data_IF_305014591410
#
_entry.id   IF_305014591410
#
_cell.length_a   1.000
_cell.length_b   1.000
_cell.length_c   1.000
_cell.angle_alpha   90.00
_cell.angle_beta   90.00
_cell.angle_gamma   90.00
#
_symmetry.space_group_name_H-M   'P 1'
#
loop_
_entity.id
_entity.type
_entity.pdbx_description
1 polymer ?
#
# COMPACT_ATOMS: atom_id res chain seq x y z
N UNK A 1 -12.39 -55.63 4.65
CA UNK A 1 -12.43 -53.75 3.80
C UNK A 1 -12.01 -52.83 4.84
N UNK A 2 -10.98 -52.96 4.86
CA UNK A 2 -10.14 -51.00 5.29
C UNK A 2 -10.46 -49.97 4.15
N UNK A 3 -11.31 -49.42 4.36
CA UNK A 3 -11.44 -47.78 3.76
C UNK A 3 -10.29 -46.88 4.75
N UNK A 4 -9.21 -46.49 3.82
CA UNK A 4 -8.46 -45.57 4.29
C UNK A 4 -9.18 -44.19 4.15
N UNK A 5 -9.71 -43.68 4.80
CA UNK A 5 -10.09 -41.95 5.18
C UNK A 5 -8.96 -41.04 4.80
N UNK A 6 -8.59 -40.42 3.48
CA UNK A 6 -7.12 -39.79 3.75
C UNK A 6 -7.83 -37.99 3.73
N UNK A 7 -8.09 -37.78 4.63
CA UNK A 7 -8.56 -36.76 5.10
C UNK A 7 -7.26 -35.30 4.80
N UNK A 8 -7.21 -34.77 3.39
CA UNK A 8 -6.63 -33.76 3.03
C UNK A 8 -6.80 -32.63 4.06
N UNK A 9 -6.01 -32.30 4.89
CA UNK A 9 -5.60 -30.78 5.56
C UNK A 9 -5.13 -30.06 4.37
N UNK A 10 -6.09 -28.60 4.21
CA UNK A 10 -5.21 -28.00 2.90
C UNK A 10 -5.01 -26.77 4.09
N UNK A 11 -3.58 -26.76 4.64
CA UNK A 11 -2.98 -25.56 5.70
C UNK A 11 -3.42 -24.16 4.58
N UNK A 12 -4.16 -23.31 4.33
CA UNK A 12 -3.42 -22.03 3.55
C UNK A 12 -3.11 -21.53 4.43
N UNK A 13 -1.54 -20.87 4.05
CA UNK A 13 -0.92 -20.17 4.84
C UNK A 13 -1.17 -18.25 4.32
N UNK A 14 -1.72 -18.24 5.09
CA UNK A 14 -1.90 -16.44 4.91
C UNK A 14 -0.77 -15.93 5.45
N UNK A 15 -0.09 -15.39 4.24
CA UNK A 15 1.45 -14.64 4.32
C UNK A 15 0.91 -13.03 4.83
N UNK A 16 0.71 -12.87 5.73
CA UNK A 16 0.76 -10.95 6.92
C UNK A 16 1.61 -10.83 5.95
N UNK A 17 1.75 -9.78 5.17
CA UNK A 17 2.73 -8.76 4.68
C UNK A 17 3.16 -7.93 5.97
N UNK A 18 4.35 -7.69 6.05
CA UNK A 18 4.86 -6.68 6.75
C UNK A 18 4.44 -5.06 6.73
N UNK A 19 4.14 -4.24 7.41
CA UNK A 19 4.02 -2.98 7.37
C UNK A 19 5.39 -1.81 7.31
N UNK A 20 6.12 -1.56 6.46
CA UNK A 20 6.68 -0.25 5.93
C UNK A 20 6.52 0.81 6.18
N UNK A 21 7.51 1.29 7.11
CA UNK A 21 7.13 2.93 7.39
C UNK A 21 8.36 3.52 6.30
N UNK A 22 7.72 4.31 5.80
CA UNK A 22 8.39 5.14 4.67
C UNK A 22 8.17 6.90 4.66
N UNK A 23 9.09 7.59 4.89
CA UNK A 23 9.23 8.96 4.51
C UNK A 23 9.36 9.83 3.63
N UNK A 24 8.83 10.68 2.67
CA UNK A 24 9.01 11.00 1.66
C UNK A 24 7.69 12.41 1.72
N UNK A 25 7.37 13.39 0.47
CA UNK A 25 6.92 13.74 -0.05
C UNK A 25 5.77 13.19 -1.22
N UNK A 26 4.72 13.62 -0.92
CA UNK A 26 3.41 13.33 -2.38
C UNK A 26 3.96 14.23 -3.26
N UNK A 27 4.20 13.95 -4.70
CA UNK A 27 4.43 14.84 -5.76
C UNK A 27 3.24 14.47 -6.77
N UNK A 28 2.19 13.94 -6.51
CA UNK A 28 0.77 13.92 -7.27
C UNK A 28 -0.18 12.97 -6.50
N UNK A 29 -0.94 13.10 -6.43
CA UNK A 29 -2.60 12.14 -5.72
C UNK A 29 -3.08 11.99 -7.80
N UNK A 30 -3.62 11.10 -7.75
CA UNK A 30 -4.28 10.09 -8.88
C UNK A 30 -5.42 9.45 -8.60
N UNK A 31 -6.50 9.57 -9.62
CA UNK A 31 -7.67 8.76 -9.08
C UNK A 31 -8.32 8.32 -10.75
N UNK A 32 -8.18 7.35 -10.75
CA UNK A 32 -8.88 6.53 -12.35
C UNK A 32 -9.87 6.72 -12.24
N UNK A 33 -10.73 6.12 -13.54
CA UNK A 33 -12.44 5.68 -13.99
C UNK A 33 -13.09 5.23 -13.60
N UNK A 34 -12.27 4.13 -12.20
CA UNK A 34 -13.07 3.21 -11.30
C UNK A 34 -12.93 3.44 -9.81
N UNK A 35 -12.45 4.86 -9.46
CA UNK A 35 -11.96 5.46 -8.79
C UNK A 35 -10.82 5.01 -7.60
N UNK A 36 -10.15 4.16 -8.00
CA UNK A 36 -9.00 3.66 -7.62
C UNK A 36 -7.87 5.08 -7.70
N UNK A 37 -7.66 4.93 -6.20
CA UNK A 37 -6.58 5.69 -5.83
C UNK A 37 -4.96 6.05 -5.26
N UNK A 38 -3.79 6.36 -5.86
CA UNK A 38 -2.82 6.05 -5.28
C UNK A 38 -1.76 7.66 -5.69
N UNK A 39 -1.31 7.46 -4.53
CA UNK A 39 -0.03 8.63 -4.68
C UNK A 39 1.37 8.04 -4.64
N UNK A 40 1.97 9.23 -5.50
CA UNK A 40 3.38 8.63 -5.44
C UNK A 40 4.13 9.54 -4.65
N UNK A 41 5.57 8.81 -4.36
CA UNK A 41 6.09 9.51 -3.19
C UNK A 41 7.69 9.82 -3.71
N UNK A 42 7.51 11.50 -3.78
CA UNK A 42 8.99 11.31 -4.21
C UNK A 42 9.98 11.40 -3.27
N UNK A 43 11.32 10.73 -3.72
CA UNK A 43 12.43 10.79 -2.60
C UNK A 43 12.58 10.18 -1.14
N UNK A 44 11.65 8.84 -1.32
CA UNK A 44 11.28 8.48 0.02
C UNK A 44 12.34 7.95 0.73
N UNK A 45 13.15 8.79 1.92
CA UNK A 45 14.00 9.03 2.82
C UNK A 45 14.34 7.49 3.54
N UNK A 46 13.10 6.73 3.86
CA UNK A 46 12.99 5.94 4.73
C UNK A 46 12.52 4.34 4.30
N UNK A 47 12.09 4.23 2.43
CA UNK A 47 12.11 2.82 2.08
C UNK A 47 11.69 3.52 0.57
N UNK A 48 11.57 2.51 -0.20
CA UNK A 48 10.80 1.15 0.00
C UNK A 48 12.94 0.73 0.46
N UNK A 49 12.73 -0.23 1.14
CA UNK A 49 13.50 -1.37 1.33
C UNK A 49 13.88 -2.32 -0.01
N UNK A 50 15.11 -2.42 -0.26
CA UNK A 50 15.84 -3.05 -1.27
C UNK A 50 14.92 -4.52 -1.42
N UNK A 51 14.30 -4.94 -0.47
CA UNK A 51 13.53 -6.44 -0.33
C UNK A 51 11.87 -5.91 -0.50
N UNK A 52 11.56 -4.83 -0.87
CA UNK A 52 10.21 -4.31 -1.12
C UNK A 52 10.05 -3.46 -1.84
N UNK A 53 9.39 -4.51 -2.76
CA UNK A 53 8.90 -3.71 -4.17
C UNK A 53 7.65 -2.92 -4.28
N UNK A 54 7.65 -2.28 -4.75
CA UNK A 54 6.14 -1.18 -4.96
C UNK A 54 6.04 -0.94 -6.44
N UNK A 55 6.09 -1.94 -7.37
CA UNK A 55 6.04 -1.73 -8.32
C UNK A 55 7.61 -0.98 -8.82
N UNK A 56 7.81 -0.38 -10.19
CA UNK A 56 8.77 0.49 -10.83
C UNK A 56 8.68 1.86 -10.06
N UNK A 57 7.69 2.64 -9.62
CA UNK A 57 7.66 3.92 -9.47
C UNK A 57 6.46 3.44 -8.11
N UNK A 58 7.58 4.97 -7.06
CA UNK A 58 6.80 4.81 -5.43
C UNK A 58 5.78 5.12 -5.36
N UNK A 59 4.65 4.40 -5.78
CA UNK A 59 3.41 4.57 -5.82
C UNK A 59 2.88 3.38 -4.86
N UNK A 60 1.82 4.42 -4.31
CA UNK A 60 0.89 3.39 -3.29
C UNK A 60 -0.59 3.56 -3.13
N UNK A 61 -1.62 2.67 -3.40
CA UNK A 61 -2.88 2.67 -3.58
C UNK A 61 -3.07 3.23 -2.35
N UNK A 62 -3.74 4.29 -2.02
CA UNK A 62 -5.07 4.63 -0.96
C UNK A 62 -6.02 4.21 -0.65
N UNK A 63 -6.16 2.44 -0.35
CA UNK A 63 -6.84 1.39 -0.67
C UNK A 63 -6.01 0.37 -0.98
N UNK A 64 -6.95 -0.83 -1.58
CA UNK A 64 -6.63 -1.83 -2.58
C UNK A 64 -6.75 -1.58 -4.07
N UNK A 65 -6.22 -1.90 -5.04
CA UNK A 65 -5.72 -1.78 -5.99
C UNK A 65 -7.08 -2.25 -6.87
N UNK A 66 -6.91 -1.51 -7.84
CA UNK A 66 -8.90 -1.93 -8.65
C UNK A 66 -10.06 -1.90 -7.66
N UNK A 67 -10.00 -1.16 -6.72
CA UNK A 67 -11.24 -0.76 -5.60
C UNK A 67 -11.52 0.80 -5.53
N UNK A 68 -12.71 1.37 -5.33
CA UNK A 68 -12.17 2.20 -4.94
C UNK A 68 -11.44 2.90 -3.89
N UNK A 69 -10.93 3.99 -4.02
CA UNK A 69 -10.16 4.27 -2.51
C UNK A 69 -10.74 5.07 -1.11
N UNK A 70 -10.51 4.34 -0.03
CA UNK A 70 -10.96 4.76 0.97
C UNK A 70 -10.85 6.61 1.13
N UNK A 71 -12.10 6.96 1.32
CA UNK A 71 -12.01 8.21 1.45
C UNK A 71 -11.25 8.90 2.14
N UNK A 72 -10.93 8.41 3.79
CA UNK A 72 -10.02 9.11 4.49
C UNK A 72 -8.82 9.20 4.27
N UNK A 73 -7.91 8.10 3.69
CA UNK A 73 -6.96 7.87 3.20
C UNK A 73 -6.90 9.07 2.10
N UNK A 74 -7.78 9.50 0.74
CA UNK A 74 -7.86 10.27 -0.26
C UNK A 74 -7.51 11.91 0.41
N UNK A 75 -8.39 11.78 1.59
CA UNK A 75 -8.54 13.19 2.42
C UNK A 75 -7.10 13.54 2.52
N UNK A 76 -6.74 12.37 3.32
CA UNK A 76 -5.29 12.86 3.85
C UNK A 76 -4.32 12.82 2.89
N UNK A 77 -4.18 11.67 1.97
CA UNK A 77 -3.23 12.37 0.64
C UNK A 77 -3.53 13.94 0.30
N UNK A 78 -4.59 14.26 -0.15
CA UNK A 78 -5.01 15.67 -0.88
C UNK A 78 -4.33 16.79 0.28
N UNK A 79 -4.87 16.69 1.78
CA UNK A 79 -4.10 17.76 2.39
C UNK A 79 -2.73 18.22 2.61
N UNK A 80 -1.97 16.61 2.95
CA UNK A 80 -0.93 16.93 3.17
C UNK A 80 -0.20 16.73 1.34
N UNK A 81 -0.31 16.48 0.50
CA UNK A 81 0.17 17.33 -0.98
C UNK A 81 -0.22 18.71 -0.99
N UNK A 82 -1.87 19.65 -0.55
CA UNK A 82 -1.32 20.76 -0.92
C UNK A 82 -0.36 21.75 0.23
N UNK A 83 -0.02 21.02 1.66
CA UNK A 83 0.80 21.36 2.22
C UNK A 83 2.52 21.37 2.07
N UNK A 84 3.15 20.48 1.25
CA UNK A 84 3.89 20.41 0.74
C UNK A 84 5.00 19.82 1.93
N UNK A 85 4.20 19.21 2.71
CA UNK A 85 5.45 18.51 4.12
C UNK A 85 6.00 17.32 3.58
N UNK A 86 6.84 17.23 4.00
CA UNK A 86 7.59 15.69 4.08
C UNK A 86 6.42 15.01 4.99
N UNK A 87 5.96 13.73 4.95
CA UNK A 87 5.25 12.91 5.80
C UNK A 87 5.60 11.42 6.04
N UNK A 88 5.00 10.98 7.17
CA UNK A 88 5.06 9.40 7.06
C UNK A 88 4.10 8.25 6.83
N UNK A 89 3.97 7.22 6.13
CA UNK A 89 3.56 6.28 5.94
C UNK A 89 3.89 4.95 6.18
N UNK A 90 2.93 4.33 6.17
CA UNK A 90 2.78 3.13 6.23
C UNK A 90 2.48 2.40 5.11
N UNK A 91 3.25 1.55 4.59
CA UNK A 91 2.96 1.14 3.25
C UNK A 91 2.92 -0.87 3.65
N UNK A 92 2.09 -1.52 2.79
CA UNK A 92 2.08 -2.78 2.89
C UNK A 92 1.76 -3.67 1.64
N UNK A 93 2.35 -5.05 1.33
CA UNK A 93 2.02 -5.60 0.24
C UNK A 93 3.40 -5.64 -0.60
N UNK A 94 3.44 -6.22 -2.00
CA UNK A 94 4.49 -6.01 -2.88
C UNK A 94 3.89 -6.34 -4.62
N UNK A 95 5.58 -6.03 -5.11
CA UNK A 95 4.64 -5.99 -6.30
C UNK A 95 4.16 -5.04 -6.95
N UNK A 96 3.01 -4.87 -7.74
CA UNK A 96 2.30 -3.79 -8.09
C UNK A 96 1.06 -3.11 -7.37
N UNK A 97 1.01 -3.97 -5.87
CA UNK A 97 -0.24 -4.01 -4.68
C UNK A 97 0.67 -3.19 -4.02
N UNK A 98 1.57 -2.38 -3.81
CA UNK A 98 1.24 -1.52 -2.40
C UNK A 98 -0.13 -0.78 -1.86
N UNK A 99 -0.18 -0.89 -0.79
CA UNK A 99 -1.33 0.06 -0.01
C UNK A 99 -0.79 0.64 0.93
N UNK A 100 -1.40 2.21 1.43
CA UNK A 100 -1.24 2.93 2.27
C UNK A 100 -2.23 1.96 3.45
N UNK A 101 -1.59 2.17 4.64
CA UNK A 101 -2.33 1.65 5.70
C UNK A 101 -2.22 3.01 7.24
N UNK A 102 -1.36 3.44 6.84
CA UNK A 102 -1.57 5.03 6.89
C UNK A 102 -0.94 6.30 6.67
N UNK A 103 -0.97 7.05 6.65
CA UNK A 103 -0.80 8.55 6.19
C UNK A 103 -0.56 9.71 7.79
N UNK A 104 0.35 10.37 8.03
CA UNK A 104 0.87 10.99 9.10
C UNK A 104 1.66 12.48 8.69
N UNK A 105 1.19 13.50 8.82
CA UNK A 105 1.96 14.93 8.74
C UNK A 105 2.93 14.69 9.80
N UNK A 106 3.96 15.15 9.16
CA UNK A 106 4.98 15.93 10.98
C UNK A 106 4.90 17.23 10.62
#
# INVERSE_FOLDING_TARGET
MKTLLSVFLFAVSFQAFAIENWTGEVKWVNVDENGSAYIFINNPRSGPKANFTCGNYNIVYLGTKNRPANSAFLSQALMVYTAGKTIRFGVRGAGDSCEATYISAR
#
